data_IF_949717649233
#
_entry.id   IF_949717649233
#
_cell.length_a   1.000
_cell.length_b   1.000
_cell.length_c   1.000
_cell.angle_alpha   90.00
_cell.angle_beta   90.00
_cell.angle_gamma   90.00
#
_symmetry.space_group_name_H-M   'P 1'
#
loop_
_entity.id
_entity.type
_entity.pdbx_description
1 polymer ?
#
# COMPACT_ATOMS: atom_id res chain seq x y z
N UNK A 1 12.38 -4.58 -0.27
CA UNK A 1 11.09 -5.42 0.35
C UNK A 1 11.14 -4.56 1.75
N UNK A 2 10.56 -4.28 2.17
CA UNK A 2 10.17 -3.33 3.64
C UNK A 2 9.10 -3.78 4.04
N UNK A 3 8.64 -3.81 5.20
CA UNK A 3 7.35 -3.92 5.63
C UNK A 3 6.87 -2.22 5.93
N UNK A 4 5.85 -1.83 5.36
CA UNK A 4 5.33 -0.56 5.31
C UNK A 4 4.05 -0.42 6.83
N UNK A 5 4.28 0.89 6.92
CA UNK A 5 3.09 1.70 8.56
C UNK A 5 1.75 1.51 7.44
N UNK A 6 0.90 0.80 8.43
CA UNK A 6 -0.45 1.04 7.88
C UNK A 6 -1.20 1.65 8.72
N UNK A 7 -1.59 2.96 7.77
CA UNK A 7 -2.31 4.34 8.02
C UNK A 7 -3.85 3.25 9.00
N UNK A 8 -4.20 4.11 9.54
CA UNK A 8 -5.28 3.73 10.61
C UNK A 8 -6.49 4.60 11.06
N UNK A 9 -7.61 4.39 11.08
CA UNK A 9 -8.47 5.53 11.04
C UNK A 9 -8.37 6.11 12.55
N UNK A 10 -8.51 7.65 12.19
CA UNK A 10 -9.24 8.42 11.86
C UNK A 10 -7.99 8.96 10.53
N UNK A 11 -6.88 8.84 10.43
CA UNK A 11 -6.23 9.29 9.75
C UNK A 11 -7.36 9.99 8.00
N UNK A 12 -7.05 10.88 7.84
CA UNK A 12 -7.68 11.72 6.34
C UNK A 12 -6.49 11.60 5.26
N UNK A 13 -5.93 10.87 4.89
CA UNK A 13 -5.34 10.37 4.19
C UNK A 13 -5.91 9.40 3.13
N UNK A 14 -6.27 8.54 4.59
CA UNK A 14 -7.78 7.52 4.39
C UNK A 14 -8.90 7.64 3.27
N UNK A 15 -9.06 9.05 3.15
CA UNK A 15 -10.13 9.91 2.58
C UNK A 15 -10.09 10.50 1.44
N UNK A 16 -8.42 9.92 0.88
CA UNK A 16 -7.82 11.19 -0.54
C UNK A 16 -8.29 9.97 -1.91
N UNK A 17 -8.74 10.78 -2.53
CA UNK A 17 -8.94 9.98 -3.88
C UNK A 17 -7.17 9.43 -4.60
N UNK A 18 -6.97 8.82 -5.11
CA UNK A 18 -5.60 8.03 -5.36
C UNK A 18 -5.72 8.09 -6.77
N UNK A 19 -4.71 8.69 -7.50
CA UNK A 19 -4.32 8.96 -9.29
C UNK A 19 -4.19 7.38 -9.59
N UNK A 20 -4.48 7.22 -11.15
CA UNK A 20 -4.54 6.11 -12.11
C UNK A 20 -2.76 5.96 -12.10
N UNK A 21 -2.78 5.02 -11.88
CA UNK A 21 -0.99 4.54 -12.37
C UNK A 21 -0.99 4.03 -14.10
N UNK A 22 -0.24 4.94 -14.34
CA UNK A 22 0.08 4.85 -16.05
C UNK A 22 1.51 4.29 -16.64
N UNK A 23 2.07 4.40 -15.62
CA UNK A 23 3.68 3.61 -15.43
C UNK A 23 3.74 2.29 -14.96
N UNK A 24 4.26 1.01 -15.80
CA UNK A 24 4.19 0.01 -14.98
C UNK A 24 5.78 -0.21 -14.98
N UNK A 25 6.63 0.47 -14.12
CA UNK A 25 7.53 -0.12 -14.00
C UNK A 25 8.45 -1.08 -12.75
N UNK A 26 10.01 -1.01 -12.45
CA UNK A 26 10.65 -1.88 -11.42
C UNK A 26 9.98 -1.16 -10.01
N UNK A 27 9.80 0.04 -10.07
CA UNK A 27 9.47 0.80 -8.63
C UNK A 27 7.68 0.61 -8.30
N UNK A 28 6.99 0.60 -8.98
CA UNK A 28 5.68 -0.25 -8.91
C UNK A 28 5.94 -1.75 -8.04
N UNK A 29 6.82 -2.64 -9.55
CA UNK A 29 6.90 -3.72 -8.74
C UNK A 29 7.20 -4.08 -7.32
N UNK A 30 8.73 -3.35 -6.99
CA UNK A 30 8.80 -3.08 -5.52
C UNK A 30 8.11 -2.77 -4.69
N UNK A 31 7.12 -1.87 -4.69
CA UNK A 31 6.24 -1.36 -4.06
C UNK A 31 4.91 -2.32 -3.84
N UNK A 32 4.67 -3.03 -5.14
CA UNK A 32 3.23 -3.75 -5.07
C UNK A 32 3.87 -5.29 -3.77
N UNK A 33 5.12 -5.60 -4.23
CA UNK A 33 6.17 -7.00 -3.34
C UNK A 33 5.68 -6.07 -2.05
N UNK A 34 6.34 -5.32 -1.41
CA UNK A 34 6.40 -4.34 0.06
C UNK A 34 4.83 -4.35 0.44
N UNK A 35 3.80 -3.93 -0.33
CA UNK A 35 2.98 -4.14 0.23
C UNK A 35 2.03 -5.37 0.45
N UNK A 36 2.60 -6.76 -0.11
CA UNK A 36 2.01 -7.74 -0.29
C UNK A 36 2.78 -8.49 0.92
N UNK A 37 3.78 -7.82 1.32
CA UNK A 37 4.35 -8.73 2.32
C UNK A 37 3.93 -8.12 3.77
N UNK A 38 3.75 -6.63 3.87
CA UNK A 38 2.75 -5.79 4.79
C UNK A 38 1.64 -6.54 5.36
N UNK A 39 0.64 -7.08 3.89
CA UNK A 39 -0.59 -7.22 4.45
C UNK A 39 -0.74 -8.85 4.58
N UNK A 40 0.34 -10.05 4.43
CA UNK A 40 0.45 -11.12 4.92
C UNK A 40 1.03 -11.14 6.33
N UNK A 41 2.04 -10.01 7.11
CA UNK A 41 2.33 -10.12 8.21
C UNK A 41 1.48 -9.23 9.14
N UNK A 42 0.42 -8.29 8.33
CA UNK A 42 -0.69 -8.03 9.52
C UNK A 42 -1.44 -9.05 9.34
N UNK A 43 -1.75 -10.27 8.86
CA UNK A 43 -2.43 -11.28 8.87
C UNK A 43 -3.96 -10.86 8.20
N UNK A 44 -3.82 -9.72 6.74
CA UNK A 44 -4.57 -9.38 6.04
C UNK A 44 -5.16 -10.10 5.25
N UNK A 45 -6.00 -9.78 4.54
CA UNK A 45 -6.95 -9.94 2.68
C UNK A 45 -6.29 -9.84 1.98
N UNK A 46 -6.08 -8.15 1.89
CA UNK A 46 -6.11 -7.27 1.26
C UNK A 46 -5.53 -6.07 1.63
N UNK A 47 -4.59 -5.54 0.83
CA UNK A 47 -4.12 -4.09 1.28
C UNK A 47 -4.22 -2.84 -0.46
N UNK A 48 -4.50 -1.82 0.10
CA UNK A 48 -4.67 -0.57 -0.84
C UNK A 48 -3.79 -0.20 -0.73
N UNK A 49 -2.94 0.79 -2.05
CA UNK A 49 -1.61 1.42 -1.74
C UNK A 49 -1.91 2.90 -0.82
N UNK A 50 -3.16 3.40 -0.44
CA UNK A 50 -3.10 4.06 0.63
C UNK A 50 -3.70 3.87 1.61
N UNK A 51 -3.83 2.78 1.95
CA UNK A 51 -3.02 2.79 3.47
C UNK A 51 -1.96 2.48 3.51
N UNK A 52 -0.74 2.59 2.90
CA UNK A 52 0.66 1.71 3.57
C UNK A 52 1.36 3.23 2.49
N UNK A 53 0.90 4.10 2.55
CA UNK A 53 1.82 5.12 1.91
C UNK A 53 1.95 5.49 0.72
#
# INVERSE_FOLDING_TARGET
>A
MTILEIYTFPDPILRQKTEAVTIFNHELAETTQSMLETMYVSGGIGLAAIQAG
#
